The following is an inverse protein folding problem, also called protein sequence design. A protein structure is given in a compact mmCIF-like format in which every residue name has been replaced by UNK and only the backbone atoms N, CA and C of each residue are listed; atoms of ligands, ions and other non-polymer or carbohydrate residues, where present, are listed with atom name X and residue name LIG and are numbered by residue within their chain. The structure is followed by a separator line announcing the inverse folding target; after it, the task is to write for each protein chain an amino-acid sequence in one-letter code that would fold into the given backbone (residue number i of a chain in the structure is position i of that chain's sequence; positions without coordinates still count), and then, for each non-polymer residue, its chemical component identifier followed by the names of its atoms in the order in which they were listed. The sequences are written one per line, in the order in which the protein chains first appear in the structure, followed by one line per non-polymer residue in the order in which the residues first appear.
data_IF_450686482538
#
_entry.id   IF_450686482538
#
_cell.length_a   1.000
_cell.length_b   1.000
_cell.length_c   1.000
_cell.angle_alpha   90.00
_cell.angle_beta   90.00
_cell.angle_gamma   90.00
#
_symmetry.space_group_name_H-M   'P 1'
#
loop_
_entity.id
_entity.type
_entity.pdbx_description
1 polymer ?
#
# COMPACT_ATOMS: atom_id res chain seq x y z
N UNK A 1 -20.75 -0.59 -5.00
CA UNK A 1 -19.71 0.21 -5.47
C UNK A 1 -19.90 1.05 -5.00
N UNK A 2 -20.92 1.51 -4.45
CA UNK A 2 -20.77 2.80 -3.76
C UNK A 2 -20.19 3.44 -2.09
N UNK A 3 -19.78 2.01 -2.11
CA UNK A 3 -18.73 2.30 -0.44
C UNK A 3 -16.97 2.65 -1.07
N UNK A 4 -17.13 2.00 -2.01
CA UNK A 4 -15.62 2.45 -2.63
C UNK A 4 -15.61 3.69 -3.35
N UNK A 5 -16.48 4.18 -4.05
CA UNK A 5 -16.89 5.85 -4.22
C UNK A 5 -16.96 7.00 -3.08
N UNK A 6 -17.28 6.87 -1.90
CA UNK A 6 -17.23 7.30 -0.79
C UNK A 6 -15.86 7.44 -0.41
N UNK A 7 -14.90 6.07 -0.71
CA UNK A 7 -13.55 5.64 0.27
C UNK A 7 -12.48 7.45 -0.81
N UNK A 8 -12.77 7.56 -2.23
CA UNK A 8 -12.31 7.88 -3.03
C UNK A 8 -12.72 9.21 -2.59
N UNK A 9 -14.25 9.65 -2.16
CA UNK A 9 -14.32 10.87 -1.98
C UNK A 9 -14.03 11.67 -1.33
N UNK A 10 -13.69 10.85 0.26
CA UNK A 10 -13.35 11.41 1.12
C UNK A 10 -11.58 11.64 1.29
N UNK A 11 -11.21 10.81 0.30
CA UNK A 11 -9.27 11.18 0.12
C UNK A 11 -9.88 12.37 -0.77
N UNK A 12 -10.54 12.70 -1.62
CA UNK A 12 -10.80 14.02 -2.62
C UNK A 12 -11.06 14.91 -1.93
N UNK A 13 -11.94 14.62 -1.03
CA UNK A 13 -12.58 16.25 -0.27
C UNK A 13 -10.98 16.42 0.77
N UNK A 14 -10.05 15.34 1.54
CA UNK A 14 -9.27 15.64 2.40
C UNK A 14 -7.95 16.69 1.37
N UNK A 15 -8.17 15.85 0.21
CA UNK A 15 -7.12 16.79 -0.93
C UNK A 15 -7.82 18.36 -1.31
N UNK A 16 -9.04 18.77 -1.52
CA UNK A 16 -9.78 19.64 -1.57
C UNK A 16 -10.30 20.71 -0.71
N UNK A 17 -9.85 20.50 0.80
CA UNK A 17 -9.57 21.42 1.84
C UNK A 17 -8.32 22.05 2.63
N UNK A 18 -7.25 21.39 2.06
CA UNK A 18 -6.23 21.98 2.59
C UNK A 18 -4.81 22.30 1.77
N UNK A 19 -5.31 23.18 0.68
CA UNK A 19 -4.38 23.96 -0.04
C UNK A 19 -3.49 24.83 0.63
N UNK A 20 -1.79 24.31 1.32
CA UNK A 20 -0.70 24.25 1.27
C UNK A 20 -0.07 23.39 2.04
N UNK A 21 -0.15 22.98 3.05
CA UNK A 21 0.87 21.93 3.68
C UNK A 21 0.12 20.62 3.67
N UNK A 22 -1.36 20.32 3.75
CA UNK A 22 -1.54 19.06 3.60
C UNK A 22 -1.49 17.97 2.44
N UNK A 23 -1.05 19.16 0.71
CA UNK A 23 -1.27 18.36 -0.90
C UNK A 23 0.26 17.55 -0.27
N UNK A 24 1.36 18.34 0.10
CA UNK A 24 2.53 18.26 0.32
C UNK A 24 2.56 16.33 0.75
N UNK A 25 1.85 16.19 2.36
CA UNK A 25 2.10 15.21 3.03
C UNK A 25 1.52 13.92 2.18
N UNK A 26 -0.11 14.70 1.45
CA UNK A 26 -0.66 13.51 0.52
C UNK A 26 -0.06 13.16 -0.62
N UNK A 27 1.06 13.79 -1.27
CA UNK A 27 1.88 13.56 -2.30
C UNK A 27 3.40 12.60 -2.14
N UNK A 28 3.82 13.09 -0.85
CA UNK A 28 4.70 12.14 -0.24
C UNK A 28 4.41 11.12 0.25
N UNK A 29 3.10 11.20 0.76
CA UNK A 29 2.37 9.09 1.15
C UNK A 29 1.97 8.52 -0.25
N UNK A 30 1.58 8.87 -1.28
CA UNK A 30 1.23 8.73 -2.68
C UNK A 30 2.43 8.47 -2.87
N UNK A 31 3.66 8.91 -3.34
CA UNK A 31 5.03 8.35 -3.94
C UNK A 31 5.77 7.59 -2.94
N UNK A 32 5.43 7.56 -1.43
CA UNK A 32 6.16 6.12 -0.66
C UNK A 32 5.25 5.07 -1.33
N UNK A 33 4.07 5.63 -1.19
CA UNK A 33 3.34 4.11 -1.74
C UNK A 33 3.48 3.31 -2.75
N UNK A 34 3.49 4.34 -3.93
CA UNK A 34 3.56 3.75 -5.05
C UNK A 34 4.72 3.29 -5.58
N UNK A 35 6.50 3.28 -5.01
CA UNK A 35 7.30 3.13 -4.61
C UNK A 35 7.25 1.67 -4.10
N UNK A 36 6.33 1.48 -2.88
CA UNK A 36 6.54 0.73 -1.81
C UNK A 36 5.59 -0.62 -3.10
N UNK A 37 4.55 -0.23 -3.34
CA UNK A 37 3.89 -1.01 -4.20
C UNK A 37 4.90 -2.07 -5.11
N UNK A 38 4.88 -0.90 -6.32
CA UNK A 38 6.16 -1.14 -7.10
C UNK A 38 7.05 -2.35 -6.71
N UNK A 39 7.88 -1.64 -5.26
CA UNK A 39 9.06 -2.68 -5.07
C UNK A 39 8.14 -3.73 -4.74
N UNK A 40 7.10 -4.44 -3.78
CA UNK A 40 7.11 -5.15 -3.56
C UNK A 40 5.83 -6.33 -4.93
N UNK A 41 5.71 -5.50 -5.78
CA UNK A 41 5.29 -6.59 -7.08
C UNK A 41 6.74 -7.36 -7.90
N UNK A 42 7.75 -6.27 -8.04
CA UNK A 42 8.97 -6.44 -8.57
C UNK A 42 9.43 -7.94 -7.15
N UNK A 43 9.37 -7.86 -6.05
CA UNK A 43 9.71 -8.79 -5.53
C UNK A 43 8.56 -10.03 -5.90
N UNK A 44 7.78 -10.16 -5.78
CA UNK A 44 6.42 -11.09 -6.25
C UNK A 44 6.80 -11.80 -7.83
N UNK A 45 7.27 -10.51 -8.66
CA UNK A 45 7.59 -11.53 -10.06
C UNK A 45 8.86 -11.89 -10.01
N UNK A 46 9.94 -11.61 -8.74
CA UNK A 46 11.44 -11.85 -8.22
C UNK A 46 11.18 -13.58 -7.72
N UNK A 47 10.43 -13.79 -6.83
CA UNK A 47 9.89 -14.99 -6.33
C UNK A 47 9.06 -15.83 -6.87
N UNK A 48 8.42 -15.93 -8.21
CA UNK A 48 7.60 -16.51 -8.84
C UNK A 48 9.19 -16.94 -9.87
N UNK A 49 10.26 -16.28 -10.29
CA UNK A 49 11.22 -17.15 -11.08
C UNK A 49 12.27 -17.87 -9.88
N UNK A 50 11.56 -17.94 -8.80
CA UNK A 50 12.84 -19.07 -7.66
C UNK A 50 11.92 -20.33 -8.00
N UNK A 51 12.65 -21.09 -8.59
CA UNK A 51 12.27 -22.85 -8.41
C UNK A 51 11.58 -23.57 -7.13
N UNK A 52 12.42 -23.09 -6.12
CA UNK A 52 12.10 -23.57 -4.38
C UNK A 52 11.86 -22.14 -3.22
N UNK A 53 11.19 -23.20 -2.71
CA UNK A 53 10.27 -22.04 -1.67
C UNK A 53 11.06 -22.23 -0.37
N UNK A 54 12.50 -22.17 -0.50
CA UNK A 54 12.81 -22.17 0.65
C UNK A 54 13.90 -21.57 1.35
N UNK A 55 14.62 -21.04 2.60
CA UNK A 55 15.62 -19.48 3.00
C UNK A 55 16.56 -19.63 1.62
N UNK A 56 17.23 -20.60 1.20
CA UNK A 56 17.95 -20.50 0.35
C UNK A 56 17.91 -19.15 -0.80
N UNK A 57 16.48 -19.74 -1.32
CA UNK A 57 16.14 -19.06 -2.14
C UNK A 57 15.94 -17.45 -2.18
N UNK A 58 16.17 -17.00 -0.68
CA UNK A 58 15.92 -15.43 -0.47
C UNK A 58 17.34 -14.78 -1.26
N UNK A 59 18.38 -15.55 -1.55
CA UNK A 59 19.94 -15.31 -1.25
C UNK A 59 19.31 -15.36 -3.16
N UNK A 60 19.08 -16.30 -4.18
CA UNK A 60 18.61 -16.34 -5.47
C UNK A 60 18.15 -15.02 -5.71
N UNK A 61 16.73 -15.08 -5.01
CA UNK A 61 15.76 -13.79 -5.40
C UNK A 61 16.28 -12.54 -4.87
N UNK A 62 17.58 -12.02 -4.27
CA UNK A 62 18.31 -11.17 -3.97
C UNK A 62 19.22 -10.86 -5.22
N UNK A 63 19.98 -11.53 -5.82
CA UNK A 63 20.68 -11.60 -6.88
C UNK A 63 20.14 -11.38 -8.04
N UNK A 64 18.57 -11.95 -8.19
CA UNK A 64 17.86 -11.32 -9.17
C UNK A 64 17.93 -9.77 -9.76
N UNK A 65 17.74 -9.47 -10.89
CA UNK A 65 17.52 -8.28 -11.41
C UNK A 65 16.10 -7.69 -10.74
N UNK A 66 15.34 -8.12 -11.06
CA UNK A 66 14.09 -8.03 -10.15
C UNK A 66 14.15 -7.63 -8.75
N UNK A 67 14.84 -8.68 -7.76
CA UNK A 67 14.58 -8.82 -7.10
C UNK A 67 15.63 -6.95 -6.28
N UNK A 68 17.06 -7.10 -7.07
CA UNK A 68 17.48 -5.67 -6.83
C UNK A 68 17.50 -4.29 -6.97
N UNK A 69 16.10 -4.30 -7.66
CA UNK A 69 15.28 -3.61 -8.26
C UNK A 69 14.24 -3.11 -7.19
N UNK A 70 13.51 -4.31 -6.67
CA UNK A 70 12.62 -4.48 -5.32
C UNK A 70 13.46 -3.69 -4.20
N UNK A 71 14.22 -4.28 -4.19
CA UNK A 71 15.09 -3.51 -2.95
C UNK A 71 15.09 -1.95 -3.33
N UNK A 72 15.80 -1.80 -4.37
CA UNK A 72 16.03 -0.24 -4.58
C UNK A 72 14.84 0.05 -4.22
N UNK A 73 13.91 0.29 -4.90
CA UNK A 73 12.19 0.70 -4.82
C UNK A 73 12.01 0.97 -3.38
N UNK A 74 12.25 0.30 -2.74
CA UNK A 74 12.03 0.25 -1.38
C UNK A 74 12.48 0.74 -0.46
N UNK A 75 13.63 1.02 -0.57
CA UNK A 75 14.86 2.10 -0.42
C UNK A 75 14.59 3.28 -0.26
N UNK A 76 13.99 3.57 -1.48
CA UNK A 76 14.04 4.75 -2.70
C UNK A 76 12.44 5.49 -1.68
N UNK A 77 11.60 4.63 -1.21
CA UNK A 77 10.32 4.59 -0.92
C UNK A 77 10.36 4.78 1.01
N UNK A 78 11.56 4.95 1.30
CA UNK A 78 11.56 5.43 2.60
C UNK A 78 11.86 6.89 2.85
N UNK A 79 12.94 7.60 1.91
CA UNK A 79 12.63 9.11 1.87
C UNK A 79 11.32 9.51 2.11
N UNK A 80 10.51 9.65 1.38
CA UNK A 80 9.07 10.07 1.18
C UNK A 80 8.48 9.88 2.38
N UNK A 81 8.64 8.40 2.96
CA UNK A 81 7.65 8.08 4.42
C UNK A 81 8.36 9.04 5.12
N UNK A 82 9.87 8.93 5.50
CA UNK A 82 10.46 9.44 6.75
C UNK A 82 10.12 11.04 6.80
N UNK A 83 10.15 11.83 5.51
CA UNK A 83 9.71 13.26 4.91
C UNK A 83 8.40 12.96 5.69
N UNK A 84 7.48 12.26 5.19
CA UNK A 84 6.10 12.54 6.06
C UNK A 84 5.76 11.95 7.42
N UNK A 85 6.53 11.36 8.10
CA UNK A 85 6.63 11.13 9.24
C UNK A 85 7.26 12.15 10.53
N UNK A 86 7.93 13.05 9.71
CA UNK A 86 8.67 15.24 10.27
C UNK A 86 7.17 15.23 9.99
N UNK A 87 6.58 15.25 9.35
CA UNK A 87 5.28 16.71 9.37
C UNK A 87 3.98 15.80 10.38
N UNK A 88 3.57 14.94 10.42
CA UNK A 88 2.42 14.52 10.73
C UNK A 88 2.46 12.83 11.61
N UNK A 89 1.97 12.99 12.72
CA UNK A 89 1.18 11.78 13.45
C UNK A 89 1.30 10.47 12.13
N UNK A 90 1.66 9.48 12.75
CA UNK A 90 1.49 8.11 12.30
C UNK A 90 -0.11 7.81 12.16
N UNK A 91 -0.96 7.99 13.19
CA UNK A 91 -1.99 7.56 13.36
C UNK A 91 -2.97 7.98 11.87
N UNK A 92 -2.84 9.14 11.95
CA UNK A 92 -3.26 9.62 10.05
C UNK A 92 -3.16 8.61 8.81
N UNK A 93 -2.14 8.02 8.54
CA UNK A 93 -1.91 7.33 8.02
C UNK A 93 -2.12 5.25 8.07
N UNK A 94 -2.35 4.97 9.46
CA UNK A 94 -3.01 3.92 9.43
C UNK A 94 -3.79 2.87 8.68
N UNK A 95 -5.16 4.33 8.42
CA UNK A 95 -6.48 3.69 7.78
C UNK A 95 -5.85 3.45 6.69
N UNK A 96 -5.00 4.50 5.76
CA UNK A 96 -4.93 4.80 4.84
C UNK A 96 -3.87 3.50 4.25
N UNK A 97 -2.94 3.15 4.66
CA UNK A 97 -1.81 1.68 5.03
C UNK A 97 -2.59 0.79 4.29
N UNK A 98 -3.45 -0.02 5.51
CA UNK A 98 -4.42 -0.46 5.42
C UNK A 98 -5.18 -0.73 4.43
N UNK A 99 -5.65 0.86 3.55
CA UNK A 99 -6.52 -0.04 2.59
C UNK A 99 -5.33 -0.09 1.05
N UNK A 100 -4.45 0.69 0.97
CA UNK A 100 -3.15 0.11 0.20
C UNK A 100 -2.87 -1.00 0.51
N UNK A 101 -2.60 -2.00 1.23
CA UNK A 101 -2.53 -3.12 1.43
C UNK A 101 -3.39 -4.02 0.30
N UNK A 102 -4.57 -3.60 0.76
CA UNK A 102 -5.64 -3.96 -0.36
C UNK A 102 -5.71 -3.77 -1.46
N UNK A 103 -5.05 -2.64 -2.40
CA UNK A 103 -4.52 -1.95 -3.54
C UNK A 103 -3.40 -3.07 -3.78
N UNK A 104 -3.06 -3.48 -3.28
CA UNK A 104 -1.66 -4.25 -3.35
C UNK A 104 -1.96 -5.71 -3.94
N UNK A 105 -3.00 -6.09 -3.14
CA UNK A 105 -3.54 -7.36 -3.40
C UNK A 105 -3.95 -7.79 -4.52
N UNK A 106 -5.34 -6.50 -5.00
CA UNK A 106 -5.57 -6.21 -6.21
C UNK A 106 -5.17 -6.42 -7.42
N UNK A 107 -3.84 -5.16 -7.50
CA UNK A 107 -3.02 -5.26 -8.04
C UNK A 107 -2.19 -6.82 -8.45
N UNK A 108 -1.99 -7.63 -7.31
CA UNK A 108 -1.08 -8.19 -7.28
C UNK A 108 -1.69 -9.62 -8.27
N UNK A 109 -3.19 -9.70 -7.76
CA UNK A 109 -4.11 -10.54 -7.90
C UNK A 109 -4.49 -10.54 -9.92
N UNK A 110 -4.68 -9.09 -10.31
CA UNK A 110 -4.84 -8.57 -11.67
C UNK A 110 -3.17 -8.72 -13.05
N UNK A 111 -2.18 -8.80 -11.97
CA UNK A 111 -0.80 -8.77 -12.94
C UNK A 111 -0.05 -9.88 -13.18
N UNK A 112 -0.27 -11.13 -12.20
CA UNK A 112 -0.11 -12.13 -11.83
C UNK A 112 -0.66 -13.19 -12.02
N UNK A 113 -2.27 -13.09 -11.61
CA UNK A 113 -3.15 -13.91 -12.54
C UNK A 113 -3.67 -14.86 -11.28
N UNK A 114 -2.64 -14.63 -10.00
CA UNK A 114 -2.76 -15.74 -8.96
C UNK A 114 -4.45 -15.97 -9.14
N UNK A 115 -5.04 -17.55 -8.34
CA UNK A 115 -6.34 -17.39 -7.97
C UNK A 115 -6.87 -16.62 -6.42
N UNK A 116 -7.56 -16.28 -6.18
CA UNK A 116 -8.17 -15.07 -5.60
C UNK A 116 -8.83 -16.07 -4.96
N UNK A 117 -8.51 -16.47 -3.36
CA UNK A 117 -9.59 -17.30 -3.06
C UNK A 117 -10.69 -16.40 -2.27
N UNK A 118 -11.52 -17.00 -1.63
CA UNK A 118 -13.24 -16.49 -1.21
C UNK A 118 -12.75 -16.29 0.26
N UNK A 119 -11.93 -16.61 1.19
CA UNK A 119 -11.69 -16.42 2.32
C UNK A 119 -10.62 -14.66 2.55
N UNK A 120 -9.51 -14.79 0.91
CA UNK A 120 -8.86 -12.86 0.63
C UNK A 120 -10.04 -12.36 0.51
N UNK A 121 -11.34 -12.10 -0.30
CA UNK A 121 -11.80 -11.65 -0.77
C UNK A 121 -12.68 -11.02 0.72
N UNK A 122 -13.44 -12.24 1.58
CA UNK A 122 -14.21 -11.68 2.58
C UNK A 122 -12.95 -11.16 3.95
N UNK A 123 -11.86 -11.37 3.60
CA UNK A 123 -10.94 -10.69 4.36
C UNK A 123 -10.76 -9.25 4.19
N UNK A 124 -10.70 -8.83 2.85
CA UNK A 124 -10.27 -7.50 2.25
C UNK A 124 -11.98 -6.78 2.47
N UNK A 125 -13.19 -7.46 2.68
CA UNK A 125 -14.40 -6.88 2.90
C UNK A 125 -14.08 -6.45 4.64
N UNK A 126 -13.94 -7.26 5.31
CA UNK A 126 -13.48 -6.80 6.61
C UNK A 126 -12.60 -5.90 7.09
N UNK A 127 -11.57 -5.50 6.32
CA UNK A 127 -10.76 -4.73 6.73
C UNK A 127 -10.85 -3.32 6.07
N UNK A 128 -11.83 -3.40 5.16
CA UNK A 128 -12.27 -1.52 5.01
C UNK A 128 -14.09 -1.43 5.83
N UNK A 129 -14.32 -2.49 6.08
CA UNK A 129 -15.82 -2.38 7.73
C UNK A 129 -14.34 -1.87 8.76
N UNK A 130 -13.33 -1.98 9.13
CA UNK A 130 -12.54 -2.18 10.19
C UNK A 130 -11.98 -0.59 9.78
N UNK A 131 -12.02 -0.03 9.03
CA UNK A 131 -11.35 1.21 8.53
C UNK A 131 -12.43 2.17 8.50
N UNK A 132 -13.39 1.58 8.18
CA UNK A 132 -14.97 2.57 7.60
C UNK A 132 -15.46 2.66 9.28
N UNK A 133 -15.22 1.93 10.27
CA UNK A 133 -15.47 2.33 11.83
C UNK A 133 -14.51 3.43 12.18
N UNK A 134 -13.25 3.36 12.09
CA UNK A 134 -12.16 3.99 12.20
C UNK A 134 -12.30 5.39 11.85
N UNK A 135 -13.00 5.86 10.83
CA UNK A 135 -13.24 7.26 10.82
C UNK A 135 -14.40 7.22 11.04
N UNK A 136 -15.84 6.85 11.06
CA UNK A 136 -16.61 6.71 11.75
C UNK A 136 -16.47 7.58 13.72
N UNK A 137 -15.71 6.77 14.02
CA UNK A 137 -15.35 7.06 15.92
C UNK A 137 -14.30 7.90 15.51
N UNK A 138 -14.07 8.98 14.55
CA UNK A 138 -13.29 9.98 14.74
C UNK A 138 -14.11 11.18 14.96
N UNK A 139 -15.03 11.20 15.14
CA UNK A 139 -16.06 12.75 14.92
C UNK A 139 -16.22 13.49 15.95
N UNK A 140 -15.30 12.53 16.86
CA UNK A 140 -15.84 13.09 18.24
C UNK A 140 -14.35 14.13 18.86
N UNK A 141 -13.38 14.27 18.24
CA UNK A 141 -12.56 15.21 18.63
C UNK A 141 -12.16 16.83 18.21
#
# INVERSE_FOLDING_TARGET
MEFVIMQFTVLAASIKRGLGEHGTAIRLFGSALGLLIAGQLCYRKALLGATQHNLESLWQVSQSFWGMLGIGLILLSLFPWLALLARRQLSFFYPLWSIATIVLVVINWWWFGGGMSWQTLAGIGLVLLGVSLLFRGGHSI
#
